data_IF_930944479128
#
_entry.id   IF_930944479128
#
_cell.length_a   1.000
_cell.length_b   1.000
_cell.length_c   1.000
_cell.angle_alpha   90.00
_cell.angle_beta   90.00
_cell.angle_gamma   90.00
#
_symmetry.space_group_name_H-M   'P 1'
#
loop_
_entity.id
_entity.type
_entity.pdbx_description
1 polymer ?
#
# COMPACT_ATOMS: atom_id res chain seq x y z
N UNK A 1 23.62 -33.34 -0.37
CA UNK A 1 22.16 -33.28 -0.30
C UNK A 1 22.13 -33.04 1.07
N UNK A 2 21.65 -31.81 1.92
CA UNK A 2 21.28 -31.14 2.90
C UNK A 2 21.33 -29.81 2.63
N UNK A 3 19.91 -29.15 2.28
CA UNK A 3 19.51 -27.83 2.08
C UNK A 3 19.62 -26.89 3.54
N UNK A 4 20.30 -26.30 2.97
CA UNK A 4 21.05 -24.70 4.13
C UNK A 4 20.81 -23.52 3.28
N UNK A 5 20.11 -22.90 2.65
CA UNK A 5 19.55 -22.18 1.78
C UNK A 5 17.93 -21.53 1.72
N UNK A 6 17.77 -20.92 2.65
CA UNK A 6 16.52 -20.07 2.26
C UNK A 6 16.53 -19.05 3.78
N UNK A 7 17.87 -18.14 4.47
CA UNK A 7 17.35 -17.39 5.27
C UNK A 7 17.98 -16.22 4.21
N UNK A 8 16.69 -16.08 3.56
CA UNK A 8 16.40 -14.75 2.69
C UNK A 8 15.81 -13.60 3.88
N UNK A 9 16.33 -12.59 4.35
CA UNK A 9 16.20 -11.52 4.62
C UNK A 9 14.64 -11.13 6.14
N UNK A 10 15.04 -11.29 6.89
CA UNK A 10 14.12 -10.07 7.65
C UNK A 10 14.82 -8.56 8.05
N UNK A 11 15.02 -8.16 7.09
CA UNK A 11 15.07 -6.57 6.74
C UNK A 11 14.63 -5.57 5.59
N UNK A 12 13.57 -6.07 5.61
CA UNK A 12 12.50 -5.39 4.10
C UNK A 12 11.81 -4.38 5.08
N UNK A 13 11.72 -4.54 6.12
CA UNK A 13 10.63 -4.03 6.99
C UNK A 13 10.80 -2.41 7.56
N UNK A 14 12.59 -1.64 7.16
CA UNK A 14 12.94 -0.62 7.07
C UNK A 14 12.68 0.62 5.90
N UNK A 15 12.40 -0.10 5.03
CA UNK A 15 12.32 0.86 3.96
C UNK A 15 10.75 1.07 3.51
N UNK A 16 9.99 2.28 3.42
CA UNK A 16 9.02 2.78 2.86
C UNK A 16 9.28 1.51 1.27
N UNK A 17 7.82 0.91 1.22
CA UNK A 17 8.00 0.36 -0.37
C UNK A 17 7.75 1.43 -1.13
N UNK A 18 7.56 1.46 -2.82
CA UNK A 18 7.39 2.22 -3.77
C UNK A 18 6.50 2.90 -4.06
N UNK A 19 4.98 2.13 -3.16
CA UNK A 19 3.88 2.67 -2.64
C UNK A 19 3.70 3.46 -1.92
N UNK A 20 3.67 3.02 -0.74
CA UNK A 20 4.36 4.20 0.12
C UNK A 20 4.81 5.30 0.07
N UNK A 21 6.25 5.66 -0.35
CA UNK A 21 6.90 7.09 -1.08
C UNK A 21 5.73 7.33 -1.93
N UNK A 22 5.08 6.76 -2.80
CA UNK A 22 4.12 7.50 -3.66
C UNK A 22 3.05 8.10 -3.15
N UNK A 23 2.58 7.19 -2.03
CA UNK A 23 1.12 7.31 -1.05
C UNK A 23 1.64 8.50 -0.23
N UNK A 24 2.81 8.96 0.12
CA UNK A 24 3.94 10.24 1.18
C UNK A 24 3.83 11.13 0.49
N UNK A 25 3.85 11.23 -0.84
CA UNK A 25 4.61 12.36 -2.03
C UNK A 25 3.02 13.05 -2.27
N UNK A 26 1.86 12.52 -2.91
CA UNK A 26 0.74 12.56 -3.15
C UNK A 26 0.33 13.24 -2.54
N UNK A 27 0.44 13.19 -0.79
CA UNK A 27 -0.76 14.07 0.23
C UNK A 27 -1.70 13.13 0.13
N UNK A 28 -2.00 11.88 -0.29
CA UNK A 28 -3.05 11.27 -0.13
C UNK A 28 -3.09 9.87 1.74
N UNK A 29 -1.46 10.53 2.51
CA UNK A 29 -1.46 9.74 3.45
C UNK A 29 -2.13 9.22 4.28
N UNK A 30 -3.30 10.14 4.57
CA UNK A 30 -4.77 10.66 5.36
C UNK A 30 -5.44 9.51 5.14
N UNK A 31 -6.07 9.58 3.83
CA UNK A 31 -6.48 8.48 3.32
C UNK A 31 -6.13 7.23 3.20
N UNK A 32 -4.88 6.69 2.81
CA UNK A 32 -4.62 5.46 3.29
C UNK A 32 -4.07 4.97 4.22
N UNK A 33 -4.50 5.60 5.03
CA UNK A 33 -3.40 5.53 7.10
C UNK A 33 -5.30 5.21 7.40
N UNK A 34 -6.26 6.14 7.06
CA UNK A 34 -7.86 5.57 7.69
C UNK A 34 -8.22 4.29 7.08
N UNK A 35 -7.75 3.58 5.67
CA UNK A 35 -8.49 2.84 4.94
C UNK A 35 -7.80 1.17 5.61
N UNK A 36 -6.05 1.62 6.03
CA UNK A 36 -5.45 0.73 6.68
C UNK A 36 -6.03 0.24 8.55
N UNK A 37 -6.19 1.48 9.17
CA UNK A 37 -7.04 1.64 10.15
C UNK A 37 -8.29 0.99 10.04
N UNK A 38 -9.12 1.19 9.06
CA UNK A 38 -10.64 0.50 9.19
C UNK A 38 -9.68 -1.04 8.75
N UNK A 39 -9.06 -1.52 7.91
CA UNK A 39 -9.14 -2.98 7.88
C UNK A 39 -8.25 -4.01 9.06
N UNK A 40 -7.79 -2.37 10.03
CA UNK A 40 -7.20 -2.71 11.30
C UNK A 40 -7.97 -3.26 12.08
N UNK A 41 -8.89 -2.42 12.62
CA UNK A 41 -9.74 -2.59 12.86
C UNK A 41 -11.01 -3.78 12.86
N UNK A 42 -11.39 -4.04 11.48
CA UNK A 42 -12.34 -4.66 11.14
C UNK A 42 -12.07 -6.68 10.61
N UNK A 43 -10.56 -6.25 9.83
CA UNK A 43 -10.25 -7.19 9.11
C UNK A 43 -10.64 -7.56 8.30
N UNK A 44 -11.59 -6.73 7.57
CA UNK A 44 -12.62 -6.75 6.27
C UNK A 44 -12.26 -5.95 5.48
N UNK A 45 -10.99 -5.82 4.74
CA UNK A 45 -11.75 -4.55 3.14
C UNK A 45 -12.55 -4.53 2.59
N UNK A 46 -13.86 -4.92 2.28
CA UNK A 46 -15.15 -4.65 1.83
C UNK A 46 -15.89 -3.99 2.86
N UNK A 47 -15.60 -3.87 4.39
CA UNK A 47 -16.38 -3.43 5.26
C UNK A 47 -15.71 -1.86 5.34
N UNK A 48 -14.97 -1.44 4.20
CA UNK A 48 -13.44 -0.75 4.61
C UNK A 48 -14.05 0.15 3.28
N UNK A 49 -15.12 -0.23 2.76
CA UNK A 49 -15.67 0.64 0.76
C UNK A 49 -15.61 2.22 1.21
N UNK A 50 -15.96 2.98 2.27
CA UNK A 50 -15.67 4.55 2.36
C UNK A 50 -14.58 4.85 2.20
N UNK A 51 -13.72 3.99 2.89
CA UNK A 51 -12.38 4.78 3.20
C UNK A 51 -11.39 4.64 1.98
N UNK A 52 -12.05 3.01 1.37
CA UNK A 52 -11.37 2.77 -0.31
C UNK A 52 -11.50 3.82 -0.93
N UNK A 53 -13.07 4.22 -0.95
CA UNK A 53 -13.51 5.10 -1.66
C UNK A 53 -12.79 6.35 -1.80
N UNK A 54 -12.70 7.03 -0.44
CA UNK A 54 -12.28 8.42 -0.27
C UNK A 54 -10.21 8.51 -0.19
N UNK A 55 -9.54 7.18 -0.60
CA UNK A 55 -8.23 7.09 -1.09
C UNK A 55 -8.51 7.01 -2.27
N UNK A 56 -9.45 6.39 -3.24
CA UNK A 56 -9.30 6.15 -4.75
C UNK A 56 -9.55 8.00 -4.90
N UNK A 57 -10.57 8.31 -4.78
CA UNK A 57 -10.99 10.22 -4.91
C UNK A 57 -9.63 10.93 -4.66
N UNK A 58 -8.79 10.58 -3.87
CA UNK A 58 -7.77 11.34 -3.17
C UNK A 58 -6.82 10.80 -4.29
N UNK A 59 -6.57 9.89 -4.88
CA UNK A 59 -5.47 9.23 -6.00
C UNK A 59 -5.90 9.57 -7.10
N UNK A 60 -7.16 9.91 -7.57
CA UNK A 60 -7.42 10.87 -8.88
C UNK A 60 -7.22 11.64 -9.13
N UNK A 61 -7.47 12.82 -8.04
CA UNK A 61 -7.12 14.44 -7.69
C UNK A 61 -5.67 14.61 -7.97
N UNK A 62 -4.57 13.91 -7.84
CA UNK A 62 -3.28 13.70 -7.63
C UNK A 62 -3.14 13.49 -8.67
N UNK A 63 -3.80 13.23 -10.22
CA UNK A 63 -3.22 12.15 -11.50
C UNK A 63 -2.67 11.03 -11.57
N UNK A 64 -2.98 10.34 -10.12
CA UNK A 64 -2.35 8.86 -10.46
C UNK A 64 -2.79 7.97 -10.59
N UNK A 65 -4.25 8.12 -11.72
CA UNK A 65 -5.47 7.29 -11.74
C UNK A 65 -4.39 6.03 -12.78
N UNK A 66 -3.21 6.57 -13.33
CA UNK A 66 -2.74 5.46 -14.35
C UNK A 66 -2.62 4.93 -13.53
N UNK A 67 -2.63 3.26 -14.16
CA UNK A 67 -2.28 1.79 -13.56
C UNK A 67 -0.96 1.89 -13.27
N UNK A 68 -0.08 2.16 -12.08
CA UNK A 68 1.24 2.22 -12.21
C UNK A 68 1.26 0.34 -13.00
N UNK A 69 2.02 0.40 -14.45
CA UNK A 69 2.30 -0.73 -14.56
C UNK A 69 3.42 -1.45 -13.22
N UNK A 70 3.08 -2.68 -13.29
CA UNK A 70 3.78 -3.42 -12.47
C UNK A 70 4.89 -3.77 -13.44
N UNK A 71 6.42 -3.37 -13.11
CA UNK A 71 7.08 -3.32 -13.49
C UNK A 71 8.00 -4.51 -13.67
N UNK A 72 7.39 -5.65 -14.82
CA UNK A 72 7.97 -6.81 -14.51
C UNK A 72 8.97 -7.01 -15.21
N UNK A 73 10.22 -6.91 -14.40
CA UNK A 73 11.36 -6.92 -15.24
C UNK A 73 12.46 -7.43 -14.33
#
# INVERSE_FOLDING_TARGET
MSAEDHRKTQEEDEEPDDWDKRIFSTGCAVENTRMNDCYYEKKDWRACRKEMNAFRECWKRQGNDQRTETKDT
#
